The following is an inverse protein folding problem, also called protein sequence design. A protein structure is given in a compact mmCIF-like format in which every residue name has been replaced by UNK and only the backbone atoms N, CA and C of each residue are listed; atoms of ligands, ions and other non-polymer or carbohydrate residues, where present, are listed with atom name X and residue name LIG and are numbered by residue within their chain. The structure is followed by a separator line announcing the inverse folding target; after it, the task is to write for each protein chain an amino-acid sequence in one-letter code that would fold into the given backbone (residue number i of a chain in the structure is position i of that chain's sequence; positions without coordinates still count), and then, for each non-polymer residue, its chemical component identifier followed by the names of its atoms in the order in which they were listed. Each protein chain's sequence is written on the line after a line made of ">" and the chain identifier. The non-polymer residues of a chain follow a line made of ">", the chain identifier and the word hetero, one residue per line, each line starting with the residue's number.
data_IF_588984576011
#
_entry.id   IF_588984576011
#
_cell.length_a   1.000
_cell.length_b   1.000
_cell.length_c   1.000
_cell.angle_alpha   90.00
_cell.angle_beta   90.00
_cell.angle_gamma   90.00
#
_symmetry.space_group_name_H-M   'P 1'
#
loop_
_entity.id
_entity.type
_entity.pdbx_description
1 polymer ?
#
# COMPACT_ATOMS: atom_id res chain seq x y z
N UNK A 1 15.71 9.25 -9.38
CA UNK A 1 14.35 9.38 -9.27
C UNK A 1 13.74 8.54 -7.98
N UNK A 2 12.57 9.42 -7.56
CA UNK A 2 12.16 9.07 -6.86
C UNK A 2 11.26 8.25 -7.23
N UNK A 3 10.36 8.04 -8.01
CA UNK A 3 9.78 6.51 -8.39
C UNK A 3 10.12 5.44 -8.59
N UNK A 4 10.93 5.55 -9.34
CA UNK A 4 11.94 4.08 -9.39
C UNK A 4 12.30 3.39 -8.03
N UNK A 5 12.22 4.23 -6.99
CA UNK A 5 12.53 3.79 -5.52
C UNK A 5 10.88 3.29 -5.10
N UNK A 6 10.17 3.71 -5.46
CA UNK A 6 8.89 3.41 -5.06
C UNK A 6 8.26 1.90 -5.89
N UNK A 7 9.12 1.89 -7.16
CA UNK A 7 8.59 0.87 -7.84
C UNK A 7 9.34 0.02 -7.57
N UNK A 8 10.61 -0.09 -6.80
CA UNK A 8 11.15 -1.25 -6.09
C UNK A 8 11.10 -1.10 -5.18
N UNK A 9 10.26 -0.34 -4.17
CA UNK A 9 9.99 -0.31 -2.93
C UNK A 9 8.56 -1.74 -3.14
N UNK A 10 8.65 -2.80 -2.54
CA UNK A 10 7.78 -3.67 -2.08
C UNK A 10 7.45 -3.24 -0.59
N UNK A 11 6.14 -2.94 -0.09
CA UNK A 11 5.79 -2.78 1.35
C UNK A 11 4.85 -4.04 1.40
N UNK A 12 5.58 -4.76 2.39
CA UNK A 12 4.59 -5.97 3.05
C UNK A 12 4.02 -5.12 4.69
N UNK A 13 2.52 -5.17 4.57
CA UNK A 13 2.07 -5.41 5.86
C UNK A 13 1.70 -6.26 6.25
N UNK A 14 1.99 -6.70 7.81
CA UNK A 14 1.50 -7.87 8.60
C UNK A 14 0.35 -7.46 9.04
N UNK A 15 -0.59 -8.03 9.19
CA UNK A 15 -1.94 -7.32 10.08
C UNK A 15 -2.64 -9.04 10.57
N UNK A 16 -3.00 -9.08 11.63
CA UNK A 16 -4.33 -10.42 11.72
C UNK A 16 -4.95 -10.63 10.76
N UNK A 17 -4.97 -12.05 10.69
CA UNK A 17 -5.81 -12.38 9.29
C UNK A 17 -6.61 -13.40 10.03
N UNK A 18 -8.09 -13.78 9.61
CA UNK A 18 -8.86 -15.08 9.99
C UNK A 18 -8.29 -16.48 8.96
N UNK A 19 -8.40 -17.45 9.54
CA UNK A 19 -8.05 -18.59 8.83
C UNK A 19 -9.10 -18.89 7.69
N UNK A 20 -9.91 -17.79 7.28
CA UNK A 20 -10.32 -17.79 6.31
C UNK A 20 -9.98 -17.21 5.21
N UNK A 21 -9.24 -16.15 5.22
CA UNK A 21 -8.16 -15.39 4.36
C UNK A 21 -8.64 -13.67 4.29
N UNK A 22 -9.68 -13.48 5.33
CA UNK A 22 -10.42 -12.05 5.55
C UNK A 22 -9.33 -11.70 6.92
N UNK A 23 -8.90 -10.47 6.42
CA UNK A 23 -8.09 -9.84 7.58
C UNK A 23 -9.23 -9.47 9.16
N UNK A 24 -8.69 -9.23 9.99
CA UNK A 24 -9.22 -9.25 11.04
C UNK A 24 -9.06 -7.67 11.32
N UNK A 25 -9.33 -6.86 10.04
CA UNK A 25 -8.98 -5.19 10.35
C UNK A 25 -9.59 -4.84 8.93
N UNK A 26 -8.99 -3.61 8.32
CA UNK A 26 -9.09 -2.97 6.95
C UNK A 26 -7.88 -2.19 6.63
N UNK A 27 -7.46 -2.83 6.19
CA UNK A 27 -5.63 -1.93 5.38
C UNK A 27 -6.60 -0.95 4.56
N UNK A 28 -6.32 0.05 5.21
CA UNK A 28 -6.87 1.43 4.25
C UNK A 28 -5.91 2.29 3.83
N UNK A 29 -5.88 3.14 3.06
CA UNK A 29 -4.44 4.34 2.09
C UNK A 29 -4.27 4.72 3.15
N UNK A 30 -4.34 5.01 4.52
CA UNK A 30 -3.75 5.48 6.08
C UNK A 30 -2.99 4.97 5.98
N UNK A 31 -2.94 3.64 6.04
CA UNK A 31 -1.60 2.10 6.71
C UNK A 31 -0.61 2.37 5.64
N UNK A 32 -1.58 2.69 4.22
CA UNK A 32 -0.32 1.89 3.35
C UNK A 32 0.52 3.23 3.09
N UNK A 33 0.00 4.65 3.27
CA UNK A 33 0.38 5.75 2.89
C UNK A 33 1.29 6.28 4.15
N UNK A 34 1.59 5.72 4.91
CA UNK A 34 2.21 5.35 6.51
C UNK A 34 3.03 4.23 6.23
N UNK A 35 2.81 3.30 5.47
CA UNK A 35 3.95 2.59 5.17
C UNK A 35 5.06 2.67 4.64
N UNK A 36 4.58 3.66 2.89
CA UNK A 36 5.33 3.85 2.25
C UNK A 36 6.20 5.10 2.86
N UNK A 37 5.46 5.91 3.24
CA UNK A 37 6.35 6.88 3.88
C UNK A 37 7.60 6.67 5.24
N UNK A 38 6.89 5.85 6.03
CA UNK A 38 8.50 5.29 6.53
C UNK A 38 9.27 4.44 5.69
N UNK A 39 9.17 3.82 5.10
CA UNK A 39 10.02 3.27 3.90
C UNK A 39 10.75 4.56 2.99
N UNK A 40 10.41 5.54 3.32
CA UNK A 40 11.51 6.52 3.16
C UNK A 40 10.62 7.86 1.65
N UNK A 41 9.69 7.28 1.21
CA UNK A 41 8.84 8.38 0.37
C UNK A 41 7.66 8.62 0.91
N UNK A 42 7.77 10.14 1.19
CA UNK A 42 6.61 11.10 1.77
C UNK A 42 5.33 10.90 0.24
N UNK A 43 4.14 10.20 1.49
CA UNK A 43 3.03 9.99 0.57
C UNK A 43 2.03 10.49 1.22
N UNK A 44 1.02 10.86 0.76
CA UNK A 44 -0.68 11.46 1.66
C UNK A 44 -1.45 10.47 1.10
N UNK A 45 -2.24 10.34 1.95
CA UNK A 45 -3.44 9.51 1.60
C UNK A 45 -4.32 9.91 0.27
N UNK A 46 -4.12 11.00 0.09
CA UNK A 46 -4.80 11.74 -0.94
C UNK A 46 -4.20 11.78 -2.49
N UNK A 47 -2.89 11.16 -2.44
CA UNK A 47 -1.82 10.59 -3.64
C UNK A 47 -2.14 9.44 -3.66
N UNK A 48 -2.65 8.36 -2.84
CA UNK A 48 -2.78 6.91 -2.45
C UNK A 48 -4.21 6.72 -3.55
N UNK A 49 -4.36 6.49 -4.89
CA UNK A 49 -5.15 5.56 -5.34
C UNK A 49 -5.75 4.53 -5.23
N UNK A 50 -6.70 3.88 -4.67
CA UNK A 50 -7.06 2.98 -4.02
C UNK A 50 -8.35 2.38 -4.85
N UNK A 51 -8.86 2.70 -6.31
CA UNK A 51 -10.43 2.49 -6.75
C UNK A 51 -11.16 1.29 -6.09
N UNK A 52 -10.50 -0.25 -5.53
CA UNK A 52 -11.36 -0.95 -4.49
C UNK A 52 -11.26 -1.01 -3.60
N UNK A 53 -11.13 0.54 -2.69
CA UNK A 53 -11.03 0.65 -1.34
C UNK A 53 -10.13 -0.07 -0.57
N UNK A 54 -10.69 0.08 1.03
CA UNK A 54 -9.66 -0.72 1.94
C UNK A 54 -9.73 -2.24 1.96
N UNK A 55 -8.56 -2.70 1.68
CA UNK A 55 -8.36 -4.18 1.36
C UNK A 55 -9.02 -4.73 2.84
N UNK A 56 -9.55 -5.97 2.46
CA UNK A 56 -9.80 -6.49 3.81
C UNK A 56 -9.39 -8.19 3.66
N UNK A 57 -8.21 -8.69 2.53
CA UNK A 57 -8.14 -9.58 2.30
C UNK A 57 -6.37 -9.84 2.35
N UNK A 58 -6.28 -11.19 2.88
CA UNK A 58 -4.64 -11.23 2.67
C UNK A 58 -4.28 -11.44 0.93
N UNK A 59 -2.96 -10.90 0.23
CA UNK A 59 -2.63 -10.99 -1.03
C UNK A 59 -1.84 -10.11 -1.26
N UNK A 60 -2.01 -9.55 -2.37
CA UNK A 60 -0.67 -9.22 -3.35
C UNK A 60 -1.69 -8.00 -4.05
N UNK A 61 -1.66 -6.51 -3.64
CA UNK A 61 -2.09 -5.86 -4.33
C UNK A 61 -1.47 -4.40 -4.60
N UNK A 62 -1.52 -4.09 -5.90
CA UNK A 62 -0.58 -3.20 -6.56
C UNK A 62 -1.75 -1.27 -6.39
N UNK A 63 -0.72 -0.97 -5.69
CA UNK A 63 -1.22 0.48 -5.00
C UNK A 63 -0.79 1.10 -6.43
N UNK A 64 -1.62 2.12 -6.81
CA UNK A 64 -0.82 3.54 -7.47
C UNK A 64 -1.04 4.25 -6.94
N UNK A 65 0.17 5.04 -6.82
CA UNK A 65 0.17 6.44 -5.90
C UNK A 65 1.02 7.58 -7.39
N UNK A 66 -0.51 9.04 -7.32
CA UNK A 66 -0.25 9.64 -8.03
C UNK A 66 0.84 10.66 -7.65
N UNK A 67 2.19 11.23 -8.02
CA UNK A 67 3.06 12.14 -7.33
C UNK A 67 2.35 13.41 -7.83
N UNK A 68 2.46 14.53 -7.22
CA UNK A 68 1.99 15.43 -7.84
C UNK A 68 3.16 16.18 -9.12
N UNK A 69 3.79 15.96 -9.04
CA UNK A 69 4.78 16.28 -10.22
C UNK A 69 4.72 15.41 -11.79
N UNK A 70 3.40 15.01 -11.90
CA UNK A 70 2.95 14.61 -13.29
C UNK A 70 3.55 12.92 -13.18
N UNK A 71 4.29 12.23 -12.35
CA UNK A 71 4.48 10.81 -11.83
C UNK A 71 3.51 9.81 -11.16
N UNK A 72 3.09 8.90 -12.09
CA UNK A 72 2.39 7.54 -11.50
C UNK A 72 3.69 6.51 -10.96
N UNK A 73 3.24 6.40 -9.74
CA UNK A 73 3.99 5.26 -9.70
C UNK A 73 3.46 3.76 -9.14
N UNK A 74 3.53 2.85 -9.38
CA UNK A 74 2.85 1.87 -8.80
C UNK A 74 4.26 0.82 -7.66
N UNK A 75 3.55 0.71 -6.80
CA UNK A 75 4.34 0.21 -5.12
C UNK A 75 3.63 -1.49 -5.27
N UNK A 76 4.10 -2.47 -4.93
CA UNK A 76 3.45 -3.96 -4.92
C UNK A 76 3.65 -3.32 -3.09
N UNK A 77 1.90 -3.68 -2.98
CA UNK A 77 1.25 -4.08 -1.77
C UNK A 77 0.92 -5.82 -0.83
N UNK A 78 2.37 -6.12 -0.42
CA UNK A 78 2.37 -7.37 0.15
C UNK A 78 1.47 -7.65 1.47
N UNK A 79 0.37 -8.00 1.69
CA UNK A 79 -0.61 -8.23 3.01
C UNK A 79 -0.23 -9.67 3.29
N UNK A 80 0.29 -9.81 4.55
CA UNK A 80 0.01 -11.43 5.22
C UNK A 80 -0.22 -11.08 6.29
N UNK A 81 -0.40 -12.31 6.50
CA UNK A 81 -1.21 -12.69 7.94
C UNK A 81 0.00 -12.72 8.73
N UNK A 82 -0.07 -12.75 9.94
CA UNK A 82 0.74 -12.75 11.14
C UNK A 82 0.20 -14.08 11.99
#
# INVERSE_FOLDING_TARGET
>A
ARADKLAELSVTITRKASDEGKLFGSVSNIDVAEAITEAGVDVSKAEVRMPEGAIREIGEFDIAIHLHTDIDSAIKLVVAAD
#
